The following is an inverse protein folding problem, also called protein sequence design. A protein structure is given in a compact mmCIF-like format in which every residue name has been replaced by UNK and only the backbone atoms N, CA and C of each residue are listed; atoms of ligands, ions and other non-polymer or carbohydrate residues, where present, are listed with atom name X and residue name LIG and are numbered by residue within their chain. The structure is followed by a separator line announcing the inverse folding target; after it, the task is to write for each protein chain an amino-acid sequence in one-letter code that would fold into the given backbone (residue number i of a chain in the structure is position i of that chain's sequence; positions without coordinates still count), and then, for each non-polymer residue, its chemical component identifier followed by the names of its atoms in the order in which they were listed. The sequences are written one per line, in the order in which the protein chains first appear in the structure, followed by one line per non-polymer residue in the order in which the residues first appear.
data_IF_652674536548
#
_entry.id   IF_652674536548
#
_cell.length_a   1.000
_cell.length_b   1.000
_cell.length_c   1.000
_cell.angle_alpha   90.00
_cell.angle_beta   90.00
_cell.angle_gamma   90.00
#
_symmetry.space_group_name_H-M   'P 1'
#
loop_
_entity.id
_entity.type
_entity.pdbx_description
1 polymer ?
#
# COMPACT_ATOMS: atom_id res chain seq x y z
N UNK A 1 12.85 -8.00 15.35
CA UNK A 1 13.82 -8.49 14.17
C UNK A 1 13.85 -9.78 13.34
N UNK A 2 14.22 -10.89 14.64
CA UNK A 2 13.70 -12.25 14.65
C UNK A 2 12.96 -12.87 13.79
N UNK A 3 11.37 -12.73 14.36
CA UNK A 3 10.22 -13.03 13.67
C UNK A 3 9.97 -12.33 11.52
N UNK A 4 10.58 -11.11 12.21
CA UNK A 4 10.64 -10.79 10.53
C UNK A 4 11.84 -10.82 9.54
N UNK A 5 12.95 -11.79 9.77
CA UNK A 5 13.54 -11.90 9.11
C UNK A 5 13.40 -13.96 8.94
N UNK A 6 12.27 -14.37 10.03
CA UNK A 6 11.96 -16.22 9.75
C UNK A 6 10.51 -15.92 8.92
N UNK A 7 10.20 -15.00 9.27
CA UNK A 7 9.15 -14.90 8.26
C UNK A 7 9.33 -14.57 6.45
N UNK A 8 10.14 -13.78 6.53
CA UNK A 8 10.51 -13.44 4.85
C UNK A 8 11.01 -14.71 4.65
N UNK A 9 12.46 -15.46 5.09
CA UNK A 9 13.01 -16.90 4.29
C UNK A 9 11.72 -17.75 4.33
N UNK A 10 10.61 -18.01 5.36
CA UNK A 10 9.45 -18.88 5.33
C UNK A 10 8.94 -19.08 4.07
N UNK A 11 8.33 -17.30 3.77
CA UNK A 11 7.97 -16.78 2.61
C UNK A 11 8.53 -17.75 1.02
N UNK A 12 9.74 -17.79 1.09
CA UNK A 12 9.89 -18.08 -0.02
C UNK A 12 9.92 -19.93 -0.07
N UNK A 13 10.40 -20.49 0.55
CA UNK A 13 10.38 -21.95 0.35
C UNK A 13 9.06 -22.76 0.82
N UNK A 14 8.18 -22.18 1.66
CA UNK A 14 7.04 -23.08 1.92
C UNK A 14 5.64 -23.03 2.15
N UNK A 15 4.15 -22.65 1.58
CA UNK A 15 3.18 -21.83 1.43
C UNK A 15 2.66 -21.90 2.94
N UNK A 16 1.64 -21.10 2.90
CA UNK A 16 0.48 -20.91 4.10
C UNK A 16 0.66 -21.72 5.68
N UNK A 17 0.24 -22.81 5.13
CA UNK A 17 1.10 -24.18 6.21
C UNK A 17 2.41 -24.47 6.37
N UNK A 18 3.58 -24.48 6.03
CA UNK A 18 4.00 -24.73 6.63
C UNK A 18 4.68 -23.33 7.23
N UNK A 19 4.19 -22.01 6.85
CA UNK A 19 5.03 -20.86 7.84
C UNK A 19 3.79 -20.82 8.94
N UNK A 20 2.57 -21.88 9.32
CA UNK A 20 1.38 -21.78 10.22
C UNK A 20 2.34 -22.95 11.00
N UNK A 21 2.98 -24.22 10.40
CA UNK A 21 3.40 -25.01 11.29
C UNK A 21 4.71 -24.64 11.89
N UNK A 22 5.79 -24.28 11.37
CA UNK A 22 6.43 -23.05 11.88
C UNK A 22 6.42 -22.55 12.82
N UNK A 23 5.08 -21.47 13.00
CA UNK A 23 4.99 -20.55 14.35
C UNK A 23 4.55 -21.24 15.27
N UNK A 24 3.50 -22.07 14.66
CA UNK A 24 2.80 -23.53 16.10
C UNK A 24 4.18 -23.71 16.41
N UNK A 25 5.32 -24.50 15.79
CA UNK A 25 6.10 -25.35 16.65
C UNK A 25 6.93 -24.33 17.57
N UNK A 26 6.88 -22.87 17.29
CA UNK A 26 7.91 -21.68 17.86
C UNK A 26 6.90 -21.72 19.26
N UNK A 27 5.64 -21.31 19.08
CA UNK A 27 4.55 -21.42 20.28
C UNK A 27 4.53 -22.23 21.21
N UNK A 28 4.78 -23.58 20.95
CA UNK A 28 4.51 -24.92 21.62
C UNK A 28 6.33 -25.12 21.96
N UNK A 29 7.42 -24.58 21.48
CA UNK A 29 8.67 -24.95 22.18
C UNK A 29 8.79 -23.93 23.38
N UNK A 30 8.42 -22.62 23.12
CA UNK A 30 8.19 -21.55 24.34
C UNK A 30 7.11 -21.73 25.45
N UNK A 31 6.52 -22.42 24.90
CA UNK A 31 5.22 -22.76 26.23
C UNK A 31 5.77 -24.21 26.87
N UNK A 32 6.67 -25.45 26.19
CA UNK A 32 7.44 -26.36 26.63
C UNK A 32 8.59 -25.72 27.33
N UNK A 33 9.17 -24.72 27.06
CA UNK A 33 10.35 -24.29 28.49
C UNK A 33 9.68 -23.39 29.26
N UNK A 34 8.37 -22.98 28.81
CA UNK A 34 7.70 -21.93 30.61
C UNK A 34 7.68 -23.40 31.34
N UNK A 35 6.71 -24.69 30.66
CA UNK A 35 5.90 -25.45 31.88
C UNK A 35 6.81 -26.37 32.13
N UNK A 36 7.81 -26.85 30.95
CA UNK A 36 8.72 -27.87 31.85
C UNK A 36 8.30 -29.16 30.99
N UNK A 37 7.36 -29.42 30.83
CA UNK A 37 7.32 -31.21 29.82
C UNK A 37 5.58 -30.19 29.36
N UNK A 38 5.40 -31.81 28.37
CA UNK A 38 4.06 -31.52 27.04
C UNK A 38 3.23 -32.14 28.54
N UNK A 39 3.61 -33.42 29.51
CA UNK A 39 2.50 -33.64 30.19
C UNK A 39 1.22 -32.71 31.03
N UNK A 40 2.67 -31.72 30.85
CA UNK A 40 2.15 -30.58 31.89
C UNK A 40 1.23 -29.53 31.22
N UNK A 41 0.93 -29.80 30.25
CA UNK A 41 0.16 -28.62 29.16
C UNK A 41 -1.13 -28.71 29.67
N UNK A 42 -1.80 -27.74 29.89
CA UNK A 42 -3.18 -27.12 30.00
C UNK A 42 -4.06 -27.16 29.45
N UNK A 43 -4.98 -27.42 29.01
CA UNK A 43 -6.17 -27.22 27.70
C UNK A 43 -6.07 -25.79 27.28
N UNK A 44 -5.49 -24.64 28.06
CA UNK A 44 -5.10 -23.26 27.36
C UNK A 44 -4.11 -22.99 26.81
N UNK A 45 -2.94 -24.28 27.38
CA UNK A 45 -1.78 -24.21 26.56
C UNK A 45 -1.83 -24.41 24.61
N UNK A 46 -2.66 -25.81 24.99
CA UNK A 46 -3.08 -26.33 23.44
C UNK A 46 -4.01 -25.13 22.76
N UNK A 47 -4.83 -24.74 23.59
CA UNK A 47 -5.64 -23.48 22.88
C UNK A 47 -4.78 -22.38 21.94
N UNK A 48 -3.93 -21.90 22.83
CA UNK A 48 -3.12 -21.17 22.86
C UNK A 48 -1.98 -21.59 21.25
N UNK A 49 -1.73 -22.56 21.31
CA UNK A 49 -0.67 -23.35 20.08
C UNK A 49 -1.71 -22.85 18.83
N UNK A 50 -2.73 -23.99 19.05
CA UNK A 50 -3.82 -23.95 18.33
C UNK A 50 -4.04 -22.26 17.50
N UNK A 51 -4.51 -21.45 18.67
CA UNK A 51 -5.19 -19.99 18.13
C UNK A 51 -3.80 -19.47 17.01
N UNK A 52 -2.49 -19.48 17.56
CA UNK A 52 -1.33 -19.08 16.85
C UNK A 52 -1.13 -19.57 15.54
N UNK A 53 -1.74 -20.60 15.49
CA UNK A 53 -1.27 -21.52 14.49
C UNK A 53 -2.45 -21.12 12.77
N UNK A 54 -3.82 -21.27 13.83
CA UNK A 54 -5.43 -20.90 13.02
C UNK A 54 -5.02 -19.17 12.32
N UNK A 55 -4.30 -18.39 13.37
CA UNK A 55 -3.79 -17.09 13.25
C UNK A 55 -3.62 -16.74 12.14
N UNK A 56 -1.98 -17.67 11.82
CA UNK A 56 -1.26 -17.67 10.81
C UNK A 56 -2.11 -17.68 9.17
N UNK A 57 -2.52 -19.05 9.28
CA UNK A 57 -2.97 -19.87 8.45
C UNK A 57 -4.19 -18.76 7.84
N UNK A 58 -5.11 -18.56 8.72
CA UNK A 58 -6.10 -17.83 8.24
C UNK A 58 -5.94 -16.09 7.29
N UNK A 59 -4.81 -15.78 8.61
CA UNK A 59 -4.09 -14.60 8.14
C UNK A 59 -3.86 -14.62 6.70
N UNK A 60 -2.37 -15.90 6.30
CA UNK A 60 -1.99 -16.29 5.08
C UNK A 60 -2.85 -17.00 4.21
N UNK A 61 -4.32 -17.52 4.41
CA UNK A 61 -4.99 -18.00 3.30
C UNK A 61 -5.82 -16.58 3.08
N UNK A 62 -6.13 -15.98 3.70
CA UNK A 62 -6.61 -14.36 3.50
C UNK A 62 -6.02 -13.75 2.32
N UNK A 63 -4.56 -13.50 2.94
CA UNK A 63 -3.36 -13.00 1.53
C UNK A 63 -2.91 -13.75 0.73
N UNK A 64 -3.66 -14.86 0.98
CA UNK A 64 -3.49 -15.60 -0.73
C UNK A 64 -4.72 -15.71 -1.43
N UNK A 65 -5.91 -15.65 -0.86
CA UNK A 65 -6.66 -15.33 -1.42
C UNK A 65 -7.15 -13.82 -1.94
N UNK A 66 -6.31 -12.87 -1.35
CA UNK A 66 -6.06 -11.55 -1.73
C UNK A 66 -5.18 -11.36 -2.76
N UNK A 67 -3.70 -11.96 -2.82
CA UNK A 67 -2.76 -12.19 -3.59
C UNK A 67 -3.29 -12.96 -4.93
N UNK A 68 -4.27 -13.79 -4.56
CA UNK A 68 -5.31 -14.70 -6.19
C UNK A 68 -6.64 -14.24 -6.40
N UNK A 69 -6.76 -13.02 -6.06
CA UNK A 69 -7.81 -11.70 -6.88
C UNK A 69 -6.53 -11.74 -7.89
N UNK A 70 -6.94 -12.60 -9.16
CA UNK A 70 -6.75 -12.86 -10.59
C UNK A 70 -5.19 -12.25 -10.90
N UNK A 71 -4.07 -13.17 -11.19
CA UNK A 71 -2.92 -12.92 -11.93
C UNK A 71 -2.85 -11.92 -13.15
N UNK A 72 -4.25 -12.12 -13.76
CA UNK A 72 -4.76 -11.25 -14.74
C UNK A 72 -5.64 -10.04 -14.39
N UNK A 73 -5.39 -9.54 -12.84
CA UNK A 73 -5.77 -8.05 -12.64
C UNK A 73 -4.20 -7.70 -12.14
N UNK A 74 -3.28 -8.39 -11.41
CA UNK A 74 -1.93 -7.25 -11.24
C UNK A 74 -1.44 -7.11 -12.44
N UNK A 75 -1.23 -6.03 -12.23
CA UNK A 75 -0.71 -5.21 -14.13
C UNK A 75 0.48 -5.05 -14.17
N UNK A 76 1.52 -5.78 -12.88
CA UNK A 76 2.56 -5.94 -13.07
C UNK A 76 2.96 -7.22 -12.74
N UNK A 77 4.04 -8.02 -13.43
CA UNK A 77 4.07 -9.30 -13.13
C UNK A 77 4.77 -9.56 -12.45
N UNK A 78 5.54 -8.93 -11.54
CA UNK A 78 6.80 -9.40 -10.43
C UNK A 78 6.14 -8.28 -9.27
N UNK A 79 5.96 -9.19 -7.99
CA UNK A 79 5.41 -8.84 -6.54
C UNK A 79 6.91 -7.65 -6.39
N UNK A 80 6.85 -6.11 -6.48
CA UNK A 80 7.49 -5.42 -5.65
C UNK A 80 7.03 -5.03 -4.07
N UNK A 81 7.41 -4.84 -3.24
CA UNK A 81 7.18 -4.45 -2.00
C UNK A 81 7.08 -2.86 -2.23
N UNK A 82 6.45 -2.56 -1.48
CA UNK A 82 5.91 -1.10 -1.31
C UNK A 82 7.22 -0.14 -0.11
N UNK A 83 7.92 0.62 -0.85
CA UNK A 83 8.74 1.44 0.37
C UNK A 83 8.02 2.18 1.32
N UNK A 84 8.51 2.36 2.68
CA UNK A 84 7.64 2.75 3.68
C UNK A 84 7.51 4.33 3.42
N UNK A 85 6.41 4.69 4.22
CA UNK A 85 5.90 5.72 4.19
C UNK A 85 5.67 6.46 5.94
N UNK A 86 6.64 5.88 6.63
CA UNK A 86 6.68 6.76 7.95
C UNK A 86 7.64 8.03 7.91
N UNK A 87 8.53 7.85 6.76
CA UNK A 87 9.34 9.31 6.66
C UNK A 87 8.49 10.48 6.14
N UNK A 88 7.48 10.61 5.86
CA UNK A 88 6.54 11.77 5.32
C UNK A 88 6.10 12.79 6.25
N UNK A 89 6.01 13.43 6.06
CA UNK A 89 6.16 15.19 6.81
C UNK A 89 4.87 15.65 6.02
N UNK A 90 3.15 15.42 6.93
CA UNK A 90 2.38 16.04 6.60
C UNK A 90 1.75 17.94 6.61
N UNK A 91 1.63 17.65 5.05
CA UNK A 91 1.32 19.02 5.36
C UNK A 91 -0.27 19.07 5.36
N UNK A 92 -1.59 18.23 5.53
CA UNK A 92 -2.35 17.98 5.78
C UNK A 92 -2.94 17.29 5.44
N UNK A 93 -4.30 16.33 6.41
CA UNK A 93 -5.23 14.99 6.11
C UNK A 93 -4.40 14.31 7.04
N UNK A 94 -4.74 13.26 7.36
CA UNK A 94 -4.05 11.70 8.43
C UNK A 94 -3.24 11.25 7.50
N UNK A 95 -2.23 10.44 8.99
CA UNK A 95 -0.92 9.87 8.64
C UNK A 95 -1.68 8.39 7.65
N UNK A 96 -1.19 8.07 6.71
CA UNK A 96 -0.84 6.91 5.73
C UNK A 96 0.62 5.59 6.09
N UNK A 97 0.06 4.31 6.55
CA UNK A 97 1.10 3.86 7.16
C UNK A 97 0.82 2.48 6.24
N UNK A 98 1.74 1.48 6.12
CA UNK A 98 1.84 0.10 5.87
C UNK A 98 1.91 -0.42 6.80
N UNK A 99 1.07 -2.07 6.53
CA UNK A 99 0.75 -2.82 7.44
C UNK A 99 -0.43 -2.86 8.11
N UNK A 100 -1.60 -2.06 7.51
CA UNK A 100 -2.68 -1.94 8.53
C UNK A 100 -4.25 -2.76 7.40
N UNK A 101 -3.77 -3.61 6.78
CA UNK A 101 -4.60 -4.46 5.82
C UNK A 101 -5.42 -3.69 4.96
N UNK A 102 -5.41 -2.41 4.63
CA UNK A 102 -5.13 -1.61 3.70
C UNK A 102 -5.03 -1.27 2.14
N UNK A 103 -6.12 -0.63 1.16
CA UNK A 103 -4.90 -0.18 0.01
C UNK A 103 -4.94 1.11 -0.17
N UNK A 104 -3.71 1.34 -0.63
CA UNK A 104 -3.04 2.55 -0.43
C UNK A 104 -2.76 3.13 -1.70
N UNK A 105 -3.17 4.62 -2.02
CA UNK A 105 -2.75 5.08 -3.58
C UNK A 105 -2.25 6.05 -3.05
N UNK A 106 -1.00 6.16 -3.73
CA UNK A 106 0.11 7.70 -3.47
C UNK A 106 0.45 8.38 -4.80
N UNK A 107 -0.02 9.36 -4.66
CA UNK A 107 0.31 10.03 -6.28
C UNK A 107 1.75 11.13 -5.91
N UNK A 108 2.82 11.00 -6.52
CA UNK A 108 3.49 11.64 -6.99
C UNK A 108 3.29 13.34 -7.36
N UNK A 109 3.65 14.19 -7.23
CA UNK A 109 3.43 16.01 -7.88
C UNK A 109 4.22 16.54 -7.62
N UNK A 110 4.56 17.48 -8.51
CA UNK A 110 5.30 18.77 -8.36
C UNK A 110 4.14 20.19 -8.78
N UNK A 111 4.19 21.20 -7.62
CA UNK A 111 3.27 22.68 -7.30
C UNK A 111 3.49 22.92 -8.40
N UNK A 112 4.35 22.90 -9.05
CA UNK A 112 4.43 24.29 -10.53
C UNK A 112 4.24 23.46 -12.11
N UNK A 113 3.74 22.26 -12.00
CA UNK A 113 3.65 21.35 -12.63
C UNK A 113 2.20 21.35 -13.34
N UNK A 114 1.89 22.24 -14.50
CA UNK A 114 0.49 22.01 -14.79
C UNK A 114 -0.66 20.69 -14.23
N UNK A 115 0.54 20.05 -15.56
CA UNK A 115 -0.05 18.31 -15.27
C UNK A 115 -0.57 17.87 -14.09
N UNK A 116 0.49 17.99 -12.97
CA UNK A 116 0.20 17.67 -11.18
C UNK A 116 -1.08 18.13 -10.71
N UNK A 117 -0.98 19.57 -11.11
CA UNK A 117 -2.35 20.02 -10.45
C UNK A 117 -3.97 19.47 -11.33
N UNK A 118 -3.73 18.85 -12.53
CA UNK A 118 -4.60 18.47 -13.19
C UNK A 118 -4.84 17.16 -12.48
N UNK A 119 -3.70 16.36 -12.16
CA UNK A 119 -3.97 15.01 -11.16
C UNK A 119 -4.12 15.42 -10.18
N UNK A 120 -4.14 16.12 -9.13
CA UNK A 120 -4.40 16.30 -7.96
C UNK A 120 -6.09 16.57 -8.07
N UNK A 121 -6.64 16.69 -9.29
CA UNK A 121 -7.96 17.31 -8.78
C UNK A 121 -8.36 16.07 -9.33
N UNK A 122 -8.16 15.07 -10.65
CA UNK A 122 -8.36 13.87 -11.03
C UNK A 122 -8.20 12.84 -9.70
N UNK A 123 -6.94 13.03 -8.56
CA UNK A 123 -7.03 12.19 -7.21
C UNK A 123 -8.30 12.69 -6.43
N UNK A 124 -9.08 13.87 -6.58
CA UNK A 124 -9.36 14.56 -5.97
C UNK A 124 -11.24 13.42 -6.29
N UNK A 125 -11.61 13.25 -7.67
CA UNK A 125 -12.60 12.47 -7.98
C UNK A 125 -12.60 10.68 -7.54
N UNK A 126 -11.35 10.31 -7.59
CA UNK A 126 -11.13 8.83 -7.37
C UNK A 126 -11.50 8.82 -5.82
N UNK A 127 -11.01 9.63 -5.10
CA UNK A 127 -10.99 9.74 -3.52
C UNK A 127 -12.30 9.88 -3.27
N UNK A 128 -13.18 11.20 -3.71
CA UNK A 128 -14.65 10.85 -3.59
C UNK A 128 -15.65 9.58 -4.06
N UNK A 129 -14.74 8.71 -4.82
CA UNK A 129 -15.57 7.93 -5.47
C UNK A 129 -15.48 6.51 -4.24
N UNK A 130 -13.92 6.49 -3.76
CA UNK A 130 -13.15 5.36 -2.89
C UNK A 130 -12.06 5.61 -2.23
N UNK A 131 -13.09 6.62 -1.40
CA UNK A 131 -11.72 7.23 0.05
C UNK A 131 -12.23 6.53 1.64
N UNK A 132 -13.74 5.78 0.84
CA UNK A 132 -13.96 4.96 1.95
C UNK A 132 -13.12 3.87 2.35
N UNK A 133 -12.71 3.19 1.36
CA UNK A 133 -12.06 1.58 0.71
C UNK A 133 -10.24 1.83 0.37
N UNK A 134 -10.11 3.13 0.19
CA UNK A 134 -8.39 3.28 -0.33
C UNK A 134 -8.40 4.51 0.38
N UNK A 135 -6.84 4.34 0.70
CA UNK A 135 -6.03 5.48 1.87
C UNK A 135 -5.61 6.14 0.79
N UNK A 136 -5.59 7.72 0.49
CA UNK A 136 -5.31 8.70 -0.52
C UNK A 136 -4.21 9.38 0.46
N UNK A 137 -2.90 9.43 -0.33
CA UNK A 137 -1.75 10.73 -0.27
C UNK A 137 -1.11 11.24 -1.22
N UNK A 138 -1.03 12.38 -1.74
CA UNK A 138 -0.20 13.08 -2.40
C UNK A 138 1.04 13.32 -1.68
N UNK A 139 2.76 12.95 -2.63
CA UNK A 139 3.73 13.66 -2.22
C UNK A 139 4.47 14.44 -2.81
N UNK A 140 5.18 15.41 -2.42
CA UNK A 140 5.92 15.86 -3.17
C UNK A 140 7.36 16.07 -2.61
N UNK A 141 8.60 16.59 -3.60
CA UNK A 141 9.69 16.52 -2.85
C UNK A 141 9.69 18.59 -2.30
N UNK A 142 8.79 18.78 -2.81
CA UNK A 142 8.88 20.83 -2.57
C UNK A 142 8.77 20.71 -0.74
N UNK A 143 9.29 21.80 -0.13
CA UNK A 143 9.05 21.89 0.99
C UNK A 143 7.85 22.84 1.55
N UNK A 144 7.59 22.70 3.36
CA UNK A 144 6.64 23.18 3.00
C UNK A 144 6.44 24.71 2.99
N UNK A 145 7.28 25.61 2.68
CA UNK A 145 7.44 27.02 2.20
C UNK A 145 6.76 27.21 1.09
N UNK A 146 7.14 26.32 -0.41
CA UNK A 146 6.80 25.94 -1.37
C UNK A 146 5.13 25.64 -1.37
N UNK A 147 4.99 24.98 -0.64
CA UNK A 147 3.20 24.01 -0.18
C UNK A 147 2.76 25.54 -0.11
N UNK A 148 3.05 26.18 0.81
CA UNK A 148 2.49 27.38 1.72
C UNK A 148 2.00 28.81 0.43
N UNK A 149 3.24 28.64 -0.98
CA UNK A 149 3.10 29.36 -1.63
C UNK A 149 2.64 28.73 -2.88
N UNK A 150 1.30 27.77 -2.73
CA UNK A 150 1.20 27.10 -4.22
C UNK A 150 0.04 28.00 -4.91
N UNK A 151 -0.58 28.83 -4.40
CA UNK A 151 -1.54 29.87 -4.87
C UNK A 151 -0.97 30.87 -5.39
N UNK A 152 0.43 31.20 -5.32
CA UNK A 152 1.31 32.87 -5.70
C UNK A 152 1.07 32.72 -7.35
N UNK A 153 1.46 31.64 -7.77
CA UNK A 153 0.95 31.99 -9.78
C UNK A 153 0.23 30.54 -9.98
N UNK A 154 -0.78 30.81 -9.30
CA UNK A 154 -1.57 29.34 -9.34
C UNK A 154 -3.11 30.08 -9.78
N UNK A 155 -3.69 30.96 -9.23
CA UNK A 155 -4.93 31.23 -8.71
C UNK A 155 -5.99 31.62 -10.06
N UNK A 156 -5.27 32.37 -11.28
CA UNK A 156 -6.15 32.71 -12.24
C UNK A 156 -5.97 31.41 -13.45
N UNK A 157 -5.63 30.57 -13.03
CA UNK A 157 -5.54 29.32 -13.62
C UNK A 157 -6.65 28.05 -13.53
N UNK A 158 -7.78 27.90 -14.83
CA UNK A 158 -9.02 26.82 -14.33
C UNK A 158 -8.49 25.68 -13.97
N UNK A 159 -6.97 25.24 -14.06
CA UNK A 159 -6.45 23.96 -13.07
C UNK A 159 -5.73 24.22 -12.13
N UNK A 160 -6.33 25.52 -11.27
CA UNK A 160 -6.00 25.50 -9.87
C UNK A 160 -6.79 25.20 -9.14
N UNK A 161 -6.55 24.64 -7.85
CA UNK A 161 -7.74 24.40 -6.20
C UNK A 161 -6.15 24.39 -4.94
N UNK A 162 -6.92 25.20 -4.62
CA UNK A 162 -6.31 25.37 -2.92
C UNK A 162 -6.15 24.26 -2.30
N UNK A 163 -4.75 23.82 -2.16
CA UNK A 163 -4.37 22.41 -1.32
C UNK A 163 -5.57 22.04 -0.42
N UNK A 164 -5.88 22.86 0.63
CA UNK A 164 -7.07 23.18 2.05
C UNK A 164 -8.01 22.40 0.97
N UNK A 165 -8.32 22.21 -0.33
CA UNK A 165 -10.09 21.52 -0.71
C UNK A 165 -9.89 20.43 -0.67
N UNK A 166 -8.42 19.62 -1.49
CA UNK A 166 -8.05 18.37 -1.14
C UNK A 166 -8.84 17.48 0.02
N UNK A 167 -9.33 16.56 -0.09
CA UNK A 167 -9.71 15.80 1.31
C UNK A 167 -8.80 14.68 1.42
N UNK A 168 -7.55 14.23 0.67
CA UNK A 168 -6.63 13.32 1.27
C UNK A 168 -4.95 14.21 1.02
N UNK A 169 -4.65 13.28 2.29
CA UNK A 169 -3.44 13.70 2.81
C UNK A 169 -2.67 13.75 1.88
N UNK A 170 -2.15 15.35 1.96
CA UNK A 170 -0.71 15.76 1.54
C UNK A 170 0.31 15.91 2.48
N UNK A 171 1.81 15.00 1.70
CA UNK A 171 3.01 15.10 2.40
C UNK A 171 4.18 15.87 1.74
N UNK A 172 5.20 16.74 2.71
CA UNK A 172 6.59 16.16 1.55
C UNK A 172 7.29 15.01 1.88
N UNK A 173 8.28 14.70 1.21
CA UNK A 173 9.01 13.97 1.18
C UNK A 173 10.95 14.21 0.87
N UNK A 174 11.94 13.42 1.01
CA UNK A 174 13.45 13.78 0.95
C UNK A 174 13.75 13.81 -0.41
N UNK A 175 13.43 12.91 -1.25
CA UNK A 175 13.60 12.01 -2.16
C UNK A 175 14.02 10.61 -1.95
N UNK A 176 13.61 10.56 -0.55
CA UNK A 176 13.71 8.62 -0.13
C UNK A 176 12.10 7.63 -0.96
N UNK A 177 11.23 8.37 -1.19
CA UNK A 177 10.09 7.84 -1.67
C UNK A 177 10.38 7.93 -3.15
N UNK A 178 10.92 9.23 -3.61
CA UNK A 178 10.84 9.17 -5.40
C UNK A 178 12.22 8.18 -5.58
N UNK A 179 13.30 7.72 -4.84
CA UNK A 179 13.74 6.68 -5.16
C UNK A 179 13.64 5.47 -5.29
N UNK A 180 12.79 5.02 -3.61
CA UNK A 180 12.56 3.90 -3.90
C UNK A 180 11.37 3.55 -4.77
N UNK A 181 10.30 4.55 -4.83
CA UNK A 181 9.00 3.99 -6.09
C UNK A 181 9.35 4.67 -7.37
N UNK A 182 9.42 5.97 -7.82
CA UNK A 182 9.71 6.51 -9.33
C UNK A 182 10.89 5.55 -10.30
N UNK A 183 12.37 6.08 -8.97
CA UNK A 183 13.74 5.63 -9.70
C UNK A 183 13.61 4.14 -9.82
N UNK A 184 13.04 3.48 -8.67
CA UNK A 184 13.26 1.50 -9.03
C UNK A 184 12.48 1.52 -10.42
N UNK A 185 11.09 2.07 -10.58
CA UNK A 185 10.68 1.48 -11.96
C UNK A 185 10.98 2.42 -12.69
N UNK A 186 12.35 3.10 -13.20
CA UNK A 186 12.80 3.91 -14.42
C UNK A 186 11.91 5.01 -14.46
N UNK A 187 11.22 5.41 -13.86
CA UNK A 187 10.41 6.51 -13.69
C UNK A 187 10.68 7.64 -13.04
N UNK A 188 11.17 8.49 -14.22
CA UNK A 188 11.36 10.41 -13.81
C UNK A 188 10.83 11.07 -13.93
N UNK A 189 9.25 11.27 -13.86
CA UNK A 189 8.56 12.67 -14.44
C UNK A 189 7.58 12.48 -12.85
N UNK A 190 7.03 13.76 -13.02
CA UNK A 190 5.64 13.55 -11.96
C UNK A 190 4.23 14.55 -13.21
N UNK A 191 3.28 13.82 -12.95
CA UNK A 191 2.63 13.30 -11.88
C UNK A 191 2.48 11.61 -11.79
N UNK A 192 2.47 11.11 -10.95
CA UNK A 192 2.73 9.45 -11.27
C UNK A 192 2.10 8.74 -10.03
N UNK A 193 1.02 7.82 -10.38
CA UNK A 193 0.50 6.72 -8.91
C UNK A 193 0.74 5.38 -8.91
N UNK A 194 0.68 4.98 -7.45
CA UNK A 194 1.24 4.19 -7.13
C UNK A 194 -0.21 3.36 -6.60
N UNK A 195 -0.45 1.89 -6.58
CA UNK A 195 -1.42 1.34 -5.84
C UNK A 195 -0.51 0.44 -4.80
N UNK A 196 -1.03 0.53 -3.76
CA UNK A 196 -0.68 -0.51 -2.95
C UNK A 196 -1.57 -1.24 -2.28
N UNK A 197 -1.15 -2.74 -2.33
CA UNK A 197 -2.58 -3.56 -1.50
C UNK A 197 -2.34 -3.96 -0.66
N UNK A 198 -2.87 -4.53 0.56
CA UNK A 198 -3.00 -5.04 1.86
C UNK A 198 -1.77 -5.50 2.08
N UNK A 199 -1.16 -6.42 0.79
CA UNK A 199 0.09 -6.92 1.45
C UNK A 199 1.35 -6.16 1.17
N UNK A 200 0.57 -4.98 1.76
CA UNK A 200 1.65 -3.64 1.25
C UNK A 200 3.05 -4.09 0.01
N UNK A 201 2.44 -4.47 -1.36
CA UNK A 201 3.00 -4.68 -2.77
C UNK A 201 2.35 -4.01 -3.24
N UNK A 202 3.58 -3.57 -4.67
CA UNK A 202 2.70 -2.42 -5.40
C UNK A 202 2.20 -3.32 -6.43
N UNK A 203 1.14 -3.09 -7.15
CA UNK A 203 0.22 -3.87 -7.98
C UNK A 203 -0.31 -3.65 -9.06
N UNK A 204 0.05 -1.98 -9.13
CA UNK A 204 -0.03 -1.26 -10.07
C UNK A 204 0.51 0.56 -10.18
N UNK A 205 1.17 0.55 -11.18
CA UNK A 205 1.75 2.32 -10.97
C UNK A 205 1.03 2.58 -12.85
N UNK A 206 0.94 4.09 -12.76
CA UNK A 206 0.88 4.32 -13.83
C UNK A 206 0.92 6.19 -13.71
N UNK A 207 0.94 7.11 -15.19
CA UNK A 207 0.57 8.62 -14.77
C UNK A 207 -0.88 8.53 -14.78
N UNK A 208 -1.24 9.52 -13.71
CA UNK A 208 -2.71 9.46 -13.57
C UNK A 208 -3.91 10.09 -14.81
N UNK A 209 -3.04 10.78 -16.18
CA UNK A 209 -3.94 11.54 -17.05
C UNK A 209 -3.51 10.80 -18.22
N UNK A 210 -3.23 9.34 -18.62
CA UNK A 210 -3.26 7.99 -19.34
C UNK A 210 -2.33 8.47 -20.80
N UNK A 211 -1.73 9.74 -20.47
CA UNK A 211 -1.09 10.04 -21.89
C UNK A 211 0.54 10.95 -21.36
N UNK A 212 1.21 9.71 -21.97
CA UNK A 212 2.42 9.81 -22.30
C UNK A 212 3.26 8.53 -21.92
N UNK A 213 2.92 7.23 -23.04
CA UNK A 213 3.63 6.15 -23.11
C UNK A 213 2.60 5.34 -24.06
N UNK A 214 3.15 4.68 -25.06
CA UNK A 214 2.34 4.37 -26.27
C UNK A 214 1.96 3.22 -26.61
N UNK A 215 0.91 2.74 -24.86
CA UNK A 215 0.58 1.35 -25.14
C UNK A 215 -0.76 2.04 -24.53
N UNK A 216 -1.97 0.90 -25.50
CA UNK A 216 -3.43 0.68 -25.19
C UNK A 216 -3.49 0.49 -23.84
N UNK A 217 -2.24 -0.06 -23.25
CA UNK A 217 -2.57 -0.72 -21.75
C UNK A 217 -2.63 0.27 -20.51
N UNK A 218 -2.32 1.14 -20.73
CA UNK A 218 -1.78 2.10 -19.25
C UNK A 218 -3.18 2.80 -19.21
N UNK A 219 -4.20 3.50 -20.41
CA UNK A 219 -5.66 3.82 -20.41
C UNK A 219 -6.47 2.78 -19.56
N UNK A 220 -6.28 1.54 -20.18
CA UNK A 220 -7.18 0.37 -19.59
C UNK A 220 -6.93 -0.50 -18.64
N UNK A 221 -5.32 0.44 -17.80
CA UNK A 221 -5.16 0.25 -16.61
C UNK A 221 -5.97 0.54 -15.60
N UNK A 222 -6.42 2.19 -15.71
CA UNK A 222 -6.79 3.56 -14.89
C UNK A 222 -8.18 2.90 -14.90
N UNK A 223 -8.90 2.38 -15.94
CA UNK A 223 -10.30 1.65 -15.74
C UNK A 223 -10.19 0.24 -15.37
N UNK A 224 -9.65 -0.49 -15.32
CA UNK A 224 -9.15 -1.71 -14.83
C UNK A 224 -8.94 -1.85 -13.33
N UNK A 225 -8.09 -0.36 -12.64
CA UNK A 225 -8.33 -0.34 -11.24
C UNK A 225 -9.25 0.37 -10.71
N UNK A 226 -10.12 1.09 -11.65
CA UNK A 226 -11.40 1.88 -11.15
C UNK A 226 -12.80 0.69 -11.04
N UNK A 227 -12.44 -0.27 -11.91
CA UNK A 227 -13.01 -1.69 -12.05
C UNK A 227 -12.61 -2.51 -10.81
N UNK A 228 -11.76 -2.12 -9.74
CA UNK A 228 -11.45 -2.85 -8.56
C UNK A 228 -12.47 -2.45 -7.93
N UNK A 229 -12.96 -3.45 -7.07
CA UNK A 229 -14.27 -3.22 -6.30
C UNK A 229 -13.37 -3.35 -4.94
N UNK A 230 -13.20 -2.11 -4.58
CA UNK A 230 -12.27 -1.65 -3.34
C UNK A 230 -13.22 -2.16 -2.09
N UNK A 231 -14.82 -2.15 -2.37
CA UNK A 231 -15.70 -2.32 -0.99
C UNK A 231 -15.86 -3.40 -1.02
N UNK A 232 -15.37 -4.63 -1.67
CA UNK A 232 -15.49 -5.91 -1.58
C UNK A 232 -15.06 -5.99 -0.61
N UNK A 233 -14.95 -6.73 0.94
CA UNK A 233 -15.04 -7.17 2.35
C UNK A 233 -15.57 -8.57 1.95
N UNK A 234 -15.53 -9.92 1.27
CA UNK A 234 -15.58 -10.86 0.93
C UNK A 234 -16.04 -11.66 2.42
N UNK A 235 -17.84 -11.51 2.00
CA UNK A 235 -17.88 -12.33 3.68
C UNK A 235 -17.32 -13.90 3.46
N UNK A 236 -16.67 -14.18 3.85
CA UNK A 236 -15.79 -15.09 4.60
C UNK A 236 -17.81 -16.13 4.72
N UNK A 237 -17.14 -17.42 4.19
CA UNK A 237 -18.06 -18.41 4.34
C UNK A 237 -17.14 -19.58 4.88
#
# INVERSE_FOLDING_TARGET
MLVRSIVKTAGWLGGPLLQACLLMSCAGYLTLNYVGSIAAFSLKDFAFVGVVGASVLIHRLRLKSYIEHDPTVRLLETTTPAHDLDSLEYYQGARVRLGEDEVIAVLFFGTWCKSSRIALREFQKVFDQYGGAVKFVAVTQEDKTELDNYGAHGTKASYYTPLADFRFGIATETGALTKGYQLAHGISTVPHVYLIGRDDTIFWHGHPLGKFEASRETADATRRTLAYNFAAKEKAA
#
